data_IF_524263071002
#
_entry.id   IF_524263071002
#
_cell.length_a   1.000
_cell.length_b   1.000
_cell.length_c   1.000
_cell.angle_alpha   90.00
_cell.angle_beta   90.00
_cell.angle_gamma   90.00
#
_symmetry.space_group_name_H-M   'P 1'
#
loop_
_entity.id
_entity.type
_entity.pdbx_description
1 polymer ?
#
# COMPACT_ATOMS: atom_id res chain seq x y z
N UNK A 1 -7.91 6.14 4.00
CA UNK A 1 -7.70 6.20 4.90
C UNK A 1 -9.38 5.81 5.22
N UNK A 2 -9.87 4.75 4.30
CA UNK A 2 -11.28 4.52 4.25
C UNK A 2 -11.16 2.96 5.34
N UNK A 3 -11.79 2.66 6.20
CA UNK A 3 -12.20 1.25 6.93
C UNK A 3 -12.13 0.05 6.05
N UNK A 4 -11.67 -0.72 5.79
CA UNK A 4 -11.76 -2.15 5.34
C UNK A 4 -12.66 -3.08 6.34
N UNK A 5 -13.33 -3.83 5.78
CA UNK A 5 -13.31 -5.16 6.84
C UNK A 5 -13.38 -6.25 5.96
N UNK A 6 -12.92 -7.22 6.34
CA UNK A 6 -12.16 -8.32 5.65
C UNK A 6 -13.31 -9.33 5.39
N UNK A 7 -13.61 -9.62 4.19
CA UNK A 7 -14.49 -10.47 3.28
C UNK A 7 -13.88 -11.71 2.91
N UNK A 8 -14.54 -12.87 3.18
CA UNK A 8 -13.73 -13.99 2.81
C UNK A 8 -14.57 -13.95 1.48
N UNK A 9 -15.97 -13.72 1.40
CA UNK A 9 -17.35 -14.17 0.09
C UNK A 9 -17.32 -12.39 -0.01
N UNK A 10 -16.83 -12.25 -1.53
CA UNK A 10 -17.15 -10.81 -2.31
C UNK A 10 -18.85 -11.41 -2.77
N UNK A 11 -19.27 -12.53 -3.64
CA UNK A 11 -20.76 -12.83 -4.05
C UNK A 11 -20.69 -14.34 -4.08
N UNK A 12 -22.51 -14.54 -3.70
CA UNK A 12 -22.78 -15.78 -3.93
C UNK A 12 -23.56 -15.58 -5.26
N UNK A 13 -23.76 -16.70 -6.17
CA UNK A 13 -24.75 -16.89 -6.84
C UNK A 13 -25.35 -18.09 -6.99
N UNK A 14 -26.58 -18.50 -7.36
CA UNK A 14 -27.70 -19.27 -7.93
C UNK A 14 -27.33 -20.09 -9.03
N UNK A 15 -27.48 -20.92 -9.23
CA UNK A 15 -26.87 -21.61 -10.62
C UNK A 15 -27.92 -21.27 -12.63
N UNK A 16 -28.59 -20.34 -11.99
CA UNK A 16 -28.92 -19.23 -13.33
C UNK A 16 -28.36 -17.54 -12.91
N UNK A 17 -27.27 -17.73 -12.26
CA UNK A 17 -26.72 -16.39 -11.83
C UNK A 17 -26.76 -15.66 -10.98
N UNK A 18 -28.37 -15.14 -10.07
CA UNK A 18 -28.45 -14.78 -9.50
C UNK A 18 -27.86 -14.73 -8.68
N UNK A 19 -27.87 -13.00 -8.16
CA UNK A 19 -26.89 -12.88 -6.83
C UNK A 19 -27.73 -13.11 -5.70
N UNK A 20 -27.65 -14.47 -4.96
CA UNK A 20 -27.91 -14.66 -3.57
C UNK A 20 -27.49 -13.83 -2.33
N UNK A 21 -26.24 -13.62 -2.58
CA UNK A 21 -25.49 -12.55 -1.60
C UNK A 21 -24.58 -11.63 -2.42
N UNK A 22 -23.98 -9.99 -1.76
CA UNK A 22 -23.02 -9.24 -2.34
C UNK A 22 -22.44 -8.58 -0.88
N UNK A 23 -20.92 -8.96 -0.86
CA UNK A 23 -20.87 -7.94 0.65
C UNK A 23 -20.48 -6.84 0.00
N UNK A 24 -21.14 -5.67 1.42
CA UNK A 24 -21.55 -4.50 0.97
C UNK A 24 -20.50 -3.42 0.76
N UNK A 25 -19.36 -3.70 0.73
CA UNK A 25 -17.60 -2.82 0.83
C UNK A 25 -17.89 -2.21 -0.56
N UNK A 26 -18.76 -2.30 -1.67
CA UNK A 26 -18.87 -2.04 -2.95
C UNK A 26 -20.03 -2.19 -3.67
N UNK A 27 -20.84 -0.42 -4.10
CA UNK A 27 -21.97 -0.59 -4.94
C UNK A 27 -21.51 -1.03 -6.32
N UNK A 28 -22.06 -0.92 -7.01
CA UNK A 28 -22.00 -0.83 -8.70
C UNK A 28 -23.06 -0.28 -9.02
N UNK A 29 -23.04 0.89 -9.40
CA UNK A 29 -23.98 1.68 -10.36
C UNK A 29 -24.10 1.29 -12.13
N UNK A 30 -25.16 1.29 -12.29
CA UNK A 30 -25.16 0.77 -14.05
C UNK A 30 -24.96 -0.83 -14.41
N UNK A 31 -24.18 -1.89 -13.48
CA UNK A 31 -24.59 -3.22 -14.16
C UNK A 31 -25.28 -3.72 -13.95
N UNK A 32 -26.61 -3.70 -13.76
CA UNK A 32 -27.96 -4.18 -14.32
C UNK A 32 -28.68 -3.73 -15.38
N UNK A 33 -27.75 -2.73 -16.00
CA UNK A 33 -28.12 -2.24 -17.66
C UNK A 33 -27.26 -2.92 -18.89
N UNK A 34 -27.84 -3.39 -19.97
CA UNK A 34 -26.99 -3.63 -21.00
C UNK A 34 -26.54 -2.91 -21.18
N UNK A 35 -24.76 -2.56 -21.52
CA UNK A 35 -24.26 -1.86 -21.95
C UNK A 35 -24.48 -1.95 -23.94
N UNK A 36 -25.20 -1.14 -24.22
CA UNK A 36 -25.39 -0.91 -25.79
C UNK A 36 -24.68 0.50 -26.34
N UNK A 37 -23.45 0.98 -25.69
CA UNK A 37 -23.05 2.00 -26.08
C UNK A 37 -21.19 1.66 -25.18
N UNK A 38 -20.09 1.91 -26.23
CA UNK A 38 -18.67 2.36 -25.40
C UNK A 38 -18.53 3.05 -24.37
N UNK A 39 -19.54 4.14 -24.06
CA UNK A 39 -19.55 5.17 -23.66
C UNK A 39 -20.13 5.26 -22.40
N UNK A 40 -20.86 4.16 -21.29
CA UNK A 40 -21.10 3.50 -20.57
C UNK A 40 -20.89 2.95 -20.08
N UNK A 41 -19.95 3.35 -18.86
CA UNK A 41 -19.09 2.03 -18.37
C UNK A 41 -19.69 1.91 -16.55
N UNK A 42 -20.21 0.93 -16.45
CA UNK A 42 -20.46 0.74 -14.94
C UNK A 42 -19.72 1.51 -14.15
N UNK A 43 -20.10 1.74 -13.10
CA UNK A 43 -19.04 2.97 -11.84
C UNK A 43 -19.15 1.76 -10.63
N UNK A 44 -18.07 1.62 -9.82
CA UNK A 44 -17.80 1.05 -8.55
C UNK A 44 -17.49 1.84 -7.81
N UNK A 45 -18.80 2.12 -6.88
CA UNK A 45 -18.90 3.14 -5.71
C UNK A 45 -17.92 2.33 -4.66
N UNK A 46 -16.75 2.97 -3.92
CA UNK A 46 -16.51 2.51 -2.73
C UNK A 46 -17.46 2.72 -1.42
N UNK A 47 -18.23 2.25 -0.71
CA UNK A 47 -18.89 2.59 0.01
C UNK A 47 -18.40 2.57 1.74
N UNK A 48 -17.30 2.48 1.63
CA UNK A 48 -16.37 2.47 3.28
C UNK A 48 -16.32 3.52 3.91
N UNK A 49 -16.26 3.45 4.89
CA UNK A 49 -16.28 4.69 6.02
C UNK A 49 -15.03 5.42 6.21
N UNK A 50 -15.18 6.99 5.29
CA UNK A 50 -13.46 7.43 5.69
C UNK A 50 -13.56 7.74 7.32
N UNK A 51 -12.54 7.24 7.93
CA UNK A 51 -11.86 6.99 9.24
C UNK A 51 -10.57 8.03 9.30
N UNK A 52 -9.85 7.97 8.56
CA UNK A 52 -8.86 8.77 8.80
C UNK A 52 -8.93 9.85 7.40
N UNK A 53 -8.38 11.19 7.47
CA UNK A 53 -8.31 12.19 6.38
C UNK A 53 -7.31 11.56 5.54
N UNK A 54 -7.61 12.28 4.53
CA UNK A 54 -6.70 12.11 3.15
C UNK A 54 -5.53 12.39 3.24
N UNK A 55 -5.38 13.37 4.03
CA UNK A 55 -4.09 14.20 4.89
C UNK A 55 -2.89 13.09 5.32
N UNK A 56 -3.80 12.72 6.71
CA UNK A 56 -3.05 11.43 7.73
C UNK A 56 -3.10 10.13 6.78
N UNK A 57 -3.85 9.91 6.43
CA UNK A 57 -3.51 8.81 4.91
C UNK A 57 -2.43 9.45 4.29
N UNK A 58 -2.07 10.25 3.59
CA UNK A 58 -0.91 10.39 2.63
C UNK A 58 0.51 10.56 3.58
N UNK A 59 0.13 11.11 4.77
CA UNK A 59 1.32 11.33 5.05
C UNK A 59 1.97 10.09 5.88
N UNK A 60 1.11 8.89 6.31
CA UNK A 60 1.57 7.26 6.48
C UNK A 60 2.05 7.16 5.34
N UNK A 61 1.17 7.40 4.35
CA UNK A 61 1.96 6.38 3.15
C UNK A 61 3.29 7.41 2.61
N UNK A 62 3.41 8.29 2.84
CA UNK A 62 4.73 8.61 3.12
C UNK A 62 6.37 8.28 3.75
N UNK A 63 5.76 8.34 4.67
CA UNK A 63 6.66 7.39 6.36
C UNK A 63 6.75 5.90 5.32
N UNK A 64 6.01 5.37 4.78
CA UNK A 64 5.94 4.16 4.74
C UNK A 64 7.05 4.22 3.56
N UNK A 65 6.18 4.84 2.21
CA UNK A 65 7.81 5.25 1.41
C UNK A 65 9.27 5.14 1.99
N UNK A 66 9.18 6.25 2.75
CA UNK A 66 10.41 6.20 3.71
C UNK A 66 11.05 5.20 3.15
N UNK A 67 10.40 4.09 3.77
CA UNK A 67 11.02 2.58 4.38
C UNK A 67 11.69 2.16 2.91
N UNK A 68 11.07 2.16 2.19
CA UNK A 68 11.58 1.61 0.33
C UNK A 68 12.79 2.68 0.21
N UNK A 69 12.71 3.80 0.50
CA UNK A 69 14.14 5.20 -0.34
C UNK A 69 15.07 5.05 1.02
N UNK A 70 15.19 5.07 2.09
CA UNK A 70 16.20 4.74 3.56
C UNK A 70 16.02 3.99 4.09
N UNK A 71 15.22 3.00 4.67
CA UNK A 71 14.48 1.82 5.43
C UNK A 71 15.17 0.38 4.99
N UNK A 72 14.31 -0.42 5.90
CA UNK A 72 14.68 -1.61 5.56
C UNK A 72 14.17 -2.31 4.56
N UNK A 73 13.36 -1.55 3.84
CA UNK A 73 13.33 -2.50 2.34
C UNK A 73 13.88 -1.45 1.37
N UNK A 74 15.15 -1.01 1.15
CA UNK A 74 15.78 -0.14 0.27
C UNK A 74 16.01 -0.77 -0.94
N UNK A 75 16.37 -2.17 -0.69
CA UNK A 75 16.34 -3.54 -1.99
C UNK A 75 15.33 -2.72 -2.97
N UNK A 76 14.20 -2.55 -2.55
CA UNK A 76 12.93 -2.45 -3.78
C UNK A 76 13.14 -0.93 -4.49
N UNK A 77 14.33 -0.43 -4.05
CA UNK A 77 14.39 0.75 -4.99
C UNK A 77 14.74 0.76 -6.39
N UNK A 78 15.78 -0.34 -6.79
CA UNK A 78 15.83 -1.11 -8.01
C UNK A 78 14.77 -1.10 -8.52
N UNK A 79 13.82 -1.38 -8.33
CA UNK A 79 12.58 -1.80 -9.21
C UNK A 79 12.16 -0.48 -9.91
N UNK A 80 12.10 0.64 -9.31
CA UNK A 80 12.41 2.17 -10.04
C UNK A 80 10.56 2.64 -10.30
N UNK A 81 9.64 1.92 -9.42
CA UNK A 81 8.31 2.09 -9.42
C UNK A 81 7.82 2.78 -7.95
N UNK A 82 6.62 2.99 -7.72
CA UNK A 82 6.31 4.22 -6.45
C UNK A 82 5.75 3.00 -5.71
N UNK A 83 6.87 2.48 -4.51
CA UNK A 83 6.43 1.70 -3.23
C UNK A 83 6.50 2.32 -2.14
N UNK A 84 5.63 1.80 -1.12
CA UNK A 84 5.27 1.70 0.27
C UNK A 84 5.22 0.30 0.83
N UNK A 85 5.91 0.28 1.73
CA UNK A 85 5.52 -0.82 2.78
C UNK A 85 6.16 -0.80 4.05
N UNK A 86 6.25 -1.80 5.22
CA UNK A 86 6.65 -2.51 6.53
C UNK A 86 7.13 -4.04 6.47
N UNK A 87 8.76 -4.00 6.67
CA UNK A 87 8.60 -5.06 7.21
C UNK A 87 8.40 -5.50 8.94
N UNK A 88 7.63 -6.75 8.86
CA UNK A 88 7.26 -7.32 9.79
C UNK A 88 8.32 -8.45 10.71
N UNK A 89 8.77 -8.60 11.53
CA UNK A 89 9.72 -10.11 12.44
C UNK A 89 9.18 -10.00 13.57
N UNK A 90 8.64 -11.22 14.10
CA UNK A 90 8.33 -11.34 15.28
C UNK A 90 9.68 -12.03 16.47
N UNK A 91 9.26 -12.01 17.77
CA UNK A 91 10.35 -12.46 18.75
C UNK A 91 11.09 -13.74 18.03
N UNK A 92 12.06 -13.64 18.10
CA UNK A 92 12.83 -15.02 17.83
C UNK A 92 12.99 -15.62 16.66
N UNK A 93 12.60 -14.91 15.77
CA UNK A 93 12.45 -15.03 14.18
C UNK A 93 11.46 -15.93 13.83
N UNK A 94 10.37 -16.06 14.55
CA UNK A 94 9.33 -17.03 13.65
C UNK A 94 8.51 -16.80 12.83
N UNK A 95 8.40 -15.61 12.19
CA UNK A 95 7.57 -15.00 11.67
C UNK A 95 8.56 -14.02 10.84
N UNK A 96 8.15 -14.19 9.73
CA UNK A 96 9.13 -12.97 8.74
C UNK A 96 7.86 -12.45 7.79
N UNK A 97 7.38 -10.77 7.46
CA UNK A 97 6.73 -10.53 7.12
C UNK A 97 7.23 -9.22 6.03
N UNK A 98 6.46 -9.36 5.08
CA UNK A 98 6.52 -8.09 4.33
C UNK A 98 5.02 -7.48 3.32
N UNK A 99 4.43 -6.41 3.91
CA UNK A 99 3.58 -5.75 3.31
C UNK A 99 4.08 -4.85 2.54
N UNK A 100 3.64 -4.74 1.14
CA UNK A 100 4.62 -3.31 0.39
C UNK A 100 3.00 -3.20 -0.34
N UNK A 101 2.72 -1.79 -0.86
CA UNK A 101 1.44 -1.45 -1.78
C UNK A 101 2.68 -0.03 -2.71
N UNK A 102 1.30 -0.48 -4.30
CA UNK A 102 1.48 1.07 -4.91
C UNK A 102 0.06 1.48 -4.61
N UNK A 103 -0.10 2.53 -5.39
CA UNK A 103 -1.70 3.15 -5.43
C UNK A 103 -2.74 2.39 -5.79
N UNK A 104 -2.51 1.25 -6.35
CA UNK A 104 -3.25 -0.04 -6.76
C UNK A 104 -3.95 -1.07 -6.42
N UNK A 105 -2.46 -1.45 -5.60
CA UNK A 105 -2.39 -3.08 -4.97
C UNK A 105 -1.59 -3.18 -3.88
N UNK A 106 -1.95 -3.98 -3.41
CA UNK A 106 -1.37 -4.15 -2.16
C UNK A 106 -1.35 -5.77 -1.78
N UNK A 107 0.45 -5.64 -1.86
CA UNK A 107 0.66 -7.45 -1.39
C UNK A 107 1.17 -7.48 -0.30
N UNK A 108 1.09 -8.80 0.24
CA UNK A 108 1.66 -9.19 1.71
C UNK A 108 1.98 -10.48 1.51
N UNK A 109 3.20 -10.53 1.91
CA UNK A 109 4.32 -12.35 1.91
C UNK A 109 4.49 -12.27 3.66
N UNK A 110 4.07 -13.68 3.46
CA UNK A 110 4.37 -14.35 4.97
C UNK A 110 5.11 -15.63 4.63
N UNK A 111 5.89 -15.50 5.99
CA UNK A 111 7.17 -16.69 6.03
C UNK A 111 7.05 -16.89 7.10
N UNK A 112 6.08 -18.27 7.60
CA UNK A 112 6.71 -18.87 9.06
C UNK A 112 6.26 -20.90 8.65
N UNK A 113 6.57 -21.12 9.83
CA UNK A 113 5.57 -23.02 10.05
C UNK A 113 4.77 -22.56 10.77
N UNK A 114 3.71 -23.80 10.15
CA UNK A 114 2.17 -24.53 11.31
C UNK A 114 2.37 -24.48 12.57
N UNK A 115 3.72 -25.56 13.00
CA UNK A 115 4.30 -25.64 14.03
C UNK A 115 5.34 -24.44 14.53
N UNK A 116 5.02 -23.00 15.52
CA UNK A 116 6.05 -22.02 15.55
C UNK A 116 7.37 -22.72 15.67
N UNK A 117 8.25 -22.33 14.76
CA UNK A 117 9.76 -22.54 15.23
C UNK A 117 10.61 -21.37 14.60
N UNK A 118 11.66 -21.31 15.07
CA UNK A 118 12.35 -20.00 14.94
C UNK A 118 12.89 -20.39 13.25
N UNK A 119 13.01 -19.25 11.98
CA UNK A 119 13.20 -19.60 10.62
C UNK A 119 14.90 -19.37 10.83
N UNK A 120 15.50 -18.96 11.77
CA UNK A 120 17.06 -19.20 11.65
C UNK A 120 17.69 -17.96 12.51
N UNK A 121 18.68 -17.45 12.47
CA UNK A 121 19.53 -16.39 12.88
C UNK A 121 19.37 -15.42 11.95
N UNK A 122 18.72 -14.15 12.19
CA UNK A 122 19.10 -13.18 11.08
C UNK A 122 17.53 -13.44 9.74
N UNK A 123 17.15 -14.39 10.08
CA UNK A 123 15.81 -14.49 8.72
C UNK A 123 14.44 -13.38 9.36
N UNK A 124 14.94 -12.07 9.08
CA UNK A 124 13.63 -11.20 9.43
C UNK A 124 13.28 -11.24 8.06
N UNK A 125 12.10 -9.98 8.56
CA UNK A 125 11.35 -9.89 6.83
C UNK A 125 11.75 -9.25 6.00
N UNK A 126 12.40 -8.39 5.98
CA UNK A 126 13.58 -7.32 5.17
C UNK A 126 14.68 -8.89 4.58
N UNK A 127 15.24 -9.50 4.82
CA UNK A 127 15.64 -10.95 4.38
C UNK A 127 15.20 -11.88 3.92
N UNK A 128 14.34 -12.60 4.54
CA UNK A 128 13.21 -13.75 3.99
C UNK A 128 11.97 -13.19 3.14
N UNK A 129 10.87 -12.25 3.31
CA UNK A 129 9.75 -12.09 2.50
C UNK A 129 10.05 -10.71 1.66
N UNK A 130 11.17 -9.63 2.24
CA UNK A 130 10.98 -8.59 1.07
C UNK A 130 11.40 -9.00 -0.22
N UNK A 131 12.47 -10.43 -0.63
CA UNK A 131 13.23 -11.08 -1.64
C UNK A 131 11.84 -11.48 -2.44
N UNK A 132 10.95 -12.06 -1.92
CA UNK A 132 9.59 -12.79 -2.57
C UNK A 132 9.09 -11.70 -3.16
N UNK A 133 8.45 -10.58 -2.30
CA UNK A 133 8.10 -9.09 -2.70
C UNK A 133 8.52 -8.83 -3.83
N UNK A 134 9.97 -8.34 -3.95
CA UNK A 134 10.47 -8.16 -5.14
C UNK A 134 10.53 -8.45 -6.37
N UNK A 135 10.94 -10.11 -5.77
CA UNK A 135 10.57 -11.28 -7.55
C UNK A 135 9.39 -11.00 -8.23
N UNK A 136 8.20 -10.83 -7.20
CA UNK A 136 6.67 -10.64 -7.87
C UNK A 136 6.69 -9.54 -8.40
N UNK A 137 7.18 -8.20 -7.83
CA UNK A 137 6.80 -7.19 -8.34
C UNK A 137 7.69 -7.05 -9.78
N UNK A 138 8.65 -7.11 -10.35
CA UNK A 138 10.04 -7.30 -11.04
C UNK A 138 9.37 -8.62 -12.49
N UNK A 139 8.71 -9.83 -11.91
CA UNK A 139 8.48 -10.14 -12.68
C UNK A 139 7.04 -10.87 -13.30
N UNK A 140 6.00 -10.09 -11.87
CA UNK A 140 4.82 -10.25 -12.02
C UNK A 140 3.70 -9.05 -12.94
N UNK A 141 4.53 -8.02 -12.86
CA UNK A 141 3.97 -6.83 -12.59
C UNK A 141 4.50 -5.47 -13.53
N UNK A 142 3.08 -5.35 -14.77
CA UNK A 142 4.51 -4.04 -15.85
C UNK A 142 4.22 -2.84 -14.95
N UNK A 143 5.33 -2.07 -15.55
CA UNK A 143 5.84 -1.08 -15.05
C UNK A 143 4.62 0.13 -14.98
N UNK A 144 3.77 0.04 -16.02
CA UNK A 144 2.82 1.14 -16.02
C UNK A 144 1.60 0.79 -15.79
N UNK A 145 1.50 -0.48 -14.74
CA UNK A 145 0.47 -0.86 -13.65
C UNK A 145 0.62 0.34 -12.23
N UNK A 146 1.97 0.57 -12.26
CA UNK A 146 2.21 1.59 -11.03
C UNK A 146 2.25 3.38 -11.40
N UNK A 147 1.38 3.82 -10.75
CA UNK A 147 1.08 5.23 -10.56
C UNK A 147 1.81 5.78 -9.51
N UNK A 148 1.81 6.86 -9.62
CA UNK A 148 2.21 7.79 -8.09
C UNK A 148 1.30 8.02 -7.12
N UNK A 149 1.60 8.14 -6.12
CA UNK A 149 0.66 8.46 -4.78
C UNK A 149 -0.07 10.04 -5.42
N UNK A 150 -1.35 10.14 -5.26
CA UNK A 150 -2.08 11.18 -4.96
C UNK A 150 -1.43 12.07 -3.65
N UNK A 151 -0.84 13.43 -4.15
CA UNK A 151 -0.90 14.24 -2.89
C UNK A 151 -2.32 14.93 -3.09
N UNK A 152 -2.98 14.97 -1.69
CA UNK A 152 -4.04 15.39 -1.54
C UNK A 152 -3.63 17.50 -1.30
N UNK A 153 -4.84 18.16 -1.66
CA UNK A 153 -4.61 19.60 -1.99
C UNK A 153 -3.81 20.58 -0.38
N UNK A 154 -4.14 19.67 0.71
CA UNK A 154 -3.74 19.96 2.21
C UNK A 154 -2.84 19.63 2.49
N UNK A 155 -1.58 19.33 1.67
CA UNK A 155 -0.53 18.81 2.08
C UNK A 155 0.64 19.60 0.85
N UNK A 156 1.68 20.15 2.02
CA UNK A 156 2.99 20.55 1.15
C UNK A 156 4.02 19.83 1.19
N UNK A 157 4.65 19.37 0.02
CA UNK A 157 5.72 18.53 0.64
C UNK A 157 6.96 19.75 0.67
N UNK A 158 7.64 19.21 1.61
CA UNK A 158 8.80 20.46 2.18
C UNK A 158 10.10 19.41 2.61
N UNK A 159 11.24 20.13 1.78
CA UNK A 159 12.33 19.68 2.00
C UNK A 159 13.17 19.93 3.70
N UNK A 160 13.18 18.90 4.41
CA UNK A 160 13.80 19.09 5.76
C UNK A 160 14.87 18.06 5.79
N UNK A 161 15.62 18.95 6.75
CA UNK A 161 16.99 17.91 7.16
C UNK A 161 16.87 16.91 8.27
N UNK A 162 17.58 15.70 7.18
CA UNK A 162 16.97 14.53 8.06
C UNK A 162 17.74 14.41 9.72
N UNK A 163 18.93 15.18 9.73
CA UNK A 163 19.24 14.90 11.30
C UNK A 163 18.12 15.97 12.46
N UNK A 164 18.07 17.36 11.82
CA UNK A 164 17.49 18.21 12.89
C UNK A 164 15.98 18.38 12.36
N UNK A 165 15.60 17.69 11.45
CA UNK A 165 13.97 17.71 11.44
C UNK A 165 14.06 19.06 10.79
N UNK A 166 14.34 19.89 10.40
CA UNK A 166 14.03 21.38 10.32
C UNK A 166 14.36 21.37 8.86
N UNK A 167 13.75 22.55 8.32
CA UNK A 167 13.41 23.29 7.07
C UNK A 167 14.87 23.49 6.58
N UNK A 168 14.84 22.56 5.25
CA UNK A 168 16.28 22.41 4.44
C UNK A 168 16.67 24.06 4.39
N UNK A 169 17.94 24.18 4.39
CA UNK A 169 18.54 25.30 3.43
C UNK A 169 19.00 25.11 2.27
N UNK A 170 19.53 26.38 1.67
CA UNK A 170 20.52 25.92 0.18
C UNK A 170 21.94 25.29 0.69
N UNK A 171 22.16 24.16 0.20
CA UNK A 171 23.35 23.15 0.89
C UNK A 171 23.46 22.64 2.12
N UNK A 172 22.33 22.01 2.34
CA UNK A 172 22.31 21.26 3.61
C UNK A 172 22.55 19.73 1.96
N UNK A 173 22.97 18.53 2.83
CA UNK A 173 23.78 17.68 2.42
C UNK A 173 22.69 16.42 2.93
N UNK A 174 21.61 16.66 3.63
CA UNK A 174 21.21 15.41 4.57
C UNK A 174 19.81 15.98 4.21
N UNK A 175 18.62 15.99 3.23
CA UNK A 175 17.95 16.29 2.85
C UNK A 175 16.89 15.32 2.08
N UNK A 176 15.39 15.52 2.99
CA UNK A 176 14.74 14.63 2.92
C UNK A 176 13.34 15.38 2.55
N UNK A 177 12.44 14.69 1.78
CA UNK A 177 10.81 15.14 1.04
C UNK A 177 10.27 14.35 2.32
N UNK A 178 9.31 15.36 2.95
CA UNK A 178 8.32 15.01 3.90
C UNK A 178 6.90 15.63 3.73
N UNK A 179 5.72 15.19 4.08
CA UNK A 179 4.47 15.48 3.89
C UNK A 179 4.04 16.35 4.82
N UNK A 180 3.98 17.59 4.86
CA UNK A 180 3.40 18.42 6.09
C UNK A 180 1.68 18.38 5.45
N UNK A 181 1.07 18.81 6.75
CA UNK A 181 -0.53 19.00 6.41
C UNK A 181 0.08 20.69 6.40
N UNK A 182 -0.59 21.81 5.50
CA UNK A 182 -0.73 23.20 5.32
C UNK A 182 -0.93 23.70 6.81
N UNK A 183 -2.10 23.55 7.79
CA UNK A 183 -2.43 23.90 8.70
C UNK A 183 -1.44 23.68 10.17
N UNK A 184 -0.19 22.40 10.22
CA UNK A 184 0.76 22.17 10.84
C UNK A 184 1.94 23.36 10.63
N UNK A 185 1.96 24.15 9.72
CA UNK A 185 3.34 24.74 9.08
C UNK A 185 2.95 26.73 9.98
#
# INVERSE_FOLDING_TARGET
>A
GKKIEPSLISRIQDRRGNTIFQSKNRKCLGCDKFINQPTEFPFIENTNEQILSKETAYQMTSILKGVVERGTAKKLKSLNVPLAGKTGTTNDNYDAWFIGFSSNLVIGVYIGFDNPKSLGKFETGSKAALPIFKNFVEKGLFKDDFEDFKVPENILLTSLNYDTGLKSGLGDKNTIVEALKIKDI
#
